data_IF_851692472182
#
_entry.id   IF_851692472182
#
_cell.length_a   1.000
_cell.length_b   1.000
_cell.length_c   1.000
_cell.angle_alpha   90.00
_cell.angle_beta   90.00
_cell.angle_gamma   90.00
#
_symmetry.space_group_name_H-M   'P 1'
#
loop_
_entity.id
_entity.type
_entity.pdbx_description
1 polymer ?
#
# COMPACT_ATOMS: atom_id res chain seq x y z
N UNK A 1 -16.30 40.48 44.17
CA UNK A 1 -17.48 39.30 44.11
C UNK A 1 -16.23 38.07 44.03
N UNK A 2 -16.12 37.43 44.35
CA UNK A 2 -15.62 36.20 44.44
C UNK A 2 -16.88 35.24 43.92
N UNK A 3 -16.09 34.43 42.97
CA UNK A 3 -16.96 33.03 42.10
C UNK A 3 -15.85 32.23 43.07
N UNK A 4 -16.90 31.41 43.91
CA UNK A 4 -16.00 29.89 44.87
C UNK A 4 -16.21 28.72 43.21
N UNK A 5 -15.22 27.68 43.56
CA UNK A 5 -15.05 26.59 43.06
C UNK A 5 -16.11 25.43 43.24
N UNK A 6 -16.85 24.91 42.67
CA UNK A 6 -17.54 23.84 42.29
C UNK A 6 -17.00 22.37 41.39
N UNK A 7 -16.25 21.29 41.77
CA UNK A 7 -15.71 20.38 41.35
C UNK A 7 -16.94 19.54 40.95
N UNK A 8 -17.17 19.06 39.77
CA UNK A 8 -17.25 17.72 39.52
C UNK A 8 -18.20 17.17 37.80
N UNK A 9 -17.23 16.29 36.82
CA UNK A 9 -17.83 15.82 36.23
C UNK A 9 -17.34 15.54 34.88
N UNK A 10 -16.85 14.69 33.99
CA UNK A 10 -16.90 14.26 32.75
C UNK A 10 -16.31 14.76 31.95
N UNK A 11 -14.64 14.45 32.42
CA UNK A 11 -13.82 14.44 30.96
C UNK A 11 -14.45 13.28 30.26
N UNK A 12 -15.21 14.18 29.55
CA UNK A 12 -15.73 13.31 27.70
C UNK A 12 -14.44 13.14 26.88
N UNK A 13 -13.77 12.38 27.34
CA UNK A 13 -12.94 11.55 26.63
C UNK A 13 -13.99 10.66 24.80
N UNK A 14 -13.91 11.48 24.14
CA UNK A 14 -15.24 11.65 23.15
C UNK A 14 -14.08 12.00 21.62
N UNK A 15 -13.18 10.64 22.09
CA UNK A 15 -11.89 10.53 20.75
C UNK A 15 -13.13 9.17 20.28
N UNK A 16 -13.82 10.11 19.31
CA UNK A 16 -14.55 9.45 18.32
C UNK A 16 -13.22 8.70 17.82
N UNK A 17 -13.26 7.20 17.66
CA UNK A 17 -12.78 6.23 17.04
C UNK A 17 -13.31 5.96 15.59
N UNK A 18 -13.14 6.74 14.62
CA UNK A 18 -13.90 6.67 13.41
C UNK A 18 -12.32 5.77 12.66
N UNK A 19 -12.82 4.54 13.05
CA UNK A 19 -11.82 3.17 12.58
C UNK A 19 -12.30 2.04 12.13
N UNK A 20 -13.50 2.21 11.88
CA UNK A 20 -14.44 1.72 10.81
C UNK A 20 -14.29 2.37 9.59
N UNK A 21 -13.20 2.14 8.70
CA UNK A 21 -12.81 2.30 7.58
C UNK A 21 -13.34 1.33 6.94
N UNK A 22 -14.52 1.85 6.02
CA UNK A 22 -15.35 0.81 5.29
C UNK A 22 -14.12 -0.02 4.24
N UNK A 23 -14.51 -1.30 4.20
CA UNK A 23 -13.60 -2.32 3.46
C UNK A 23 -13.30 -1.35 2.05
N UNK A 24 -12.33 -0.97 1.38
CA UNK A 24 -12.11 -0.28 0.17
C UNK A 24 -12.34 -1.40 -0.96
N UNK A 25 -12.90 -1.28 -1.84
CA UNK A 25 -13.49 -2.27 -2.94
C UNK A 25 -11.82 -2.93 -3.52
N UNK A 26 -12.44 -4.70 -3.38
CA UNK A 26 -11.23 -5.33 -4.21
C UNK A 26 -10.76 -4.72 -5.65
N UNK A 27 -9.35 -4.62 -5.72
CA UNK A 27 -8.85 -4.16 -6.94
C UNK A 27 -8.36 -5.29 -7.45
N UNK A 28 -7.90 -5.43 -8.96
CA UNK A 28 -7.47 -6.61 -9.58
C UNK A 28 -5.95 -6.73 -9.84
N UNK A 29 -4.92 -7.44 -9.60
CA UNK A 29 -3.49 -7.47 -10.09
C UNK A 29 -3.37 -6.26 -11.35
N UNK A 30 -4.36 -6.24 -12.30
CA UNK A 30 -4.52 -5.46 -13.68
C UNK A 30 -4.40 -3.79 -13.29
N UNK A 31 -5.48 -3.65 -12.36
CA UNK A 31 -5.41 -2.41 -11.73
C UNK A 31 -4.37 -1.46 -11.16
N UNK A 32 -3.60 -2.39 -10.49
CA UNK A 32 -2.26 -2.22 -9.83
C UNK A 32 -1.13 -2.54 -10.60
N UNK A 33 -1.20 -2.65 -11.82
CA UNK A 33 -0.47 -2.53 -12.83
C UNK A 33 -0.55 -1.14 -13.53
N UNK A 34 -1.54 -1.10 -13.79
CA UNK A 34 -2.28 -0.31 -14.99
C UNK A 34 -1.73 1.39 -14.05
N UNK A 35 -1.53 1.28 -12.54
CA UNK A 35 -1.92 2.39 -11.65
C UNK A 35 -0.52 2.30 -10.74
N UNK A 36 0.53 2.73 -10.54
CA UNK A 36 1.83 2.54 -10.04
C UNK A 36 1.70 2.99 -8.78
N UNK A 37 1.05 4.47 -8.73
CA UNK A 37 0.45 5.53 -7.54
C UNK A 37 -0.17 4.44 -6.73
N UNK A 38 -1.28 3.96 -7.17
CA UNK A 38 -2.18 3.26 -6.23
C UNK A 38 -1.72 2.20 -5.43
N UNK A 39 -0.55 1.20 -6.66
CA UNK A 39 -0.07 0.08 -5.66
C UNK A 39 0.71 0.52 -5.31
N UNK A 40 1.62 2.11 -5.19
CA UNK A 40 2.54 2.25 -3.69
C UNK A 40 2.05 2.56 -2.56
N UNK A 41 1.13 3.56 -2.33
CA UNK A 41 0.01 3.81 -1.95
C UNK A 41 -0.72 2.12 -1.09
N UNK A 42 -1.19 1.31 -2.20
CA UNK A 42 -1.42 0.31 -1.09
C UNK A 42 -0.74 -0.45 -0.48
N UNK A 43 0.56 -0.52 -1.10
CA UNK A 43 1.41 -1.08 -0.02
C UNK A 43 2.12 -0.62 1.04
N UNK A 44 2.34 0.54 1.08
CA UNK A 44 2.38 1.28 2.42
C UNK A 44 1.52 0.83 3.31
N UNK A 45 0.03 0.35 3.04
CA UNK A 45 -1.01 0.65 3.78
C UNK A 45 -0.92 -0.81 3.92
N UNK A 46 -0.56 -1.55 3.34
CA UNK A 46 -0.26 -3.27 3.80
C UNK A 46 1.14 -3.61 4.47
N UNK A 47 2.28 -2.95 4.64
CA UNK A 47 2.80 -2.59 5.89
C UNK A 47 2.61 -2.67 7.19
N UNK A 48 1.46 -1.46 7.40
CA UNK A 48 0.66 -1.32 8.63
C UNK A 48 -0.10 -1.99 8.78
N UNK A 49 -1.10 -2.83 8.13
CA UNK A 49 -2.22 -3.71 8.12
C UNK A 49 -2.00 -5.21 8.79
N UNK A 50 -2.37 -5.60 10.22
CA UNK A 50 -2.91 -6.46 10.86
C UNK A 50 -3.35 -7.75 9.75
N UNK A 51 -2.64 -8.60 9.30
CA UNK A 51 -3.08 -9.80 8.17
C UNK A 51 -3.57 -9.21 7.41
N UNK A 52 -2.70 -8.46 6.49
CA UNK A 52 -2.55 -8.10 4.94
C UNK A 52 -2.09 -8.94 4.45
N UNK A 53 -1.23 -10.39 4.58
CA UNK A 53 -1.42 -11.52 3.81
C UNK A 53 -2.96 -12.07 3.42
N UNK A 54 -3.65 -11.65 4.05
CA UNK A 54 -5.15 -12.10 3.51
C UNK A 54 -5.80 -11.28 3.09
N UNK A 55 -5.63 -10.14 2.78
CA UNK A 55 -5.99 -8.87 1.87
C UNK A 55 -5.65 -9.07 0.77
N UNK A 56 -6.95 -9.07 0.03
CA UNK A 56 -7.02 -9.14 -1.62
C UNK A 56 -6.05 -8.27 -2.01
N UNK A 57 -6.38 -6.76 -1.65
CA UNK A 57 -5.47 -5.49 -2.50
C UNK A 57 -4.12 -5.95 -1.96
N UNK A 58 -3.92 -6.14 -0.68
CA UNK A 58 -2.29 -6.27 -0.61
C UNK A 58 -2.16 -7.19 -1.24
N UNK A 59 -2.47 -8.95 -1.65
CA UNK A 59 -1.65 -9.84 -2.80
C UNK A 59 -1.88 -9.30 -3.87
N UNK A 60 -2.99 -8.39 -4.25
CA UNK A 60 -2.67 -7.94 -5.78
C UNK A 60 -1.89 -6.81 -5.87
N UNK A 61 -1.90 -5.99 -5.14
CA UNK A 61 -0.64 -5.10 -5.07
C UNK A 61 0.61 -5.49 -5.03
N UNK A 62 1.05 -6.80 -4.22
CA UNK A 62 2.73 -7.05 -3.94
C UNK A 62 2.68 -8.31 -5.28
N UNK A 63 1.48 -8.81 -5.67
CA UNK A 63 1.75 -9.94 -7.10
C UNK A 63 2.32 -8.58 -8.30
N UNK A 64 1.41 -7.47 -8.63
CA UNK A 64 1.89 -6.75 -9.22
C UNK A 64 3.45 -6.05 -9.22
N UNK A 65 3.77 -5.38 -7.97
CA UNK A 65 5.22 -4.97 -7.91
C UNK A 65 6.14 -6.17 -7.83
N UNK A 66 6.27 -7.42 -7.70
CA UNK A 66 6.64 -8.51 -8.07
C UNK A 66 6.59 -8.51 -10.07
N UNK A 67 5.86 -8.47 -10.26
CA UNK A 67 5.46 -8.41 -12.00
C UNK A 67 6.23 -7.60 -12.55
N UNK A 68 6.47 -6.23 -11.90
CA UNK A 68 7.07 -5.44 -12.82
C UNK A 68 8.79 -5.50 -12.03
N UNK A 69 9.33 -6.02 -11.05
CA UNK A 69 10.29 -6.04 -10.92
C UNK A 69 10.74 -7.26 -11.57
N UNK A 70 10.38 -8.59 -12.13
CA UNK A 70 10.85 -9.15 -12.58
C UNK A 70 10.77 -8.79 -14.36
N UNK A 71 9.89 -8.00 -14.65
CA UNK A 71 9.98 -7.29 -16.15
C UNK A 71 11.39 -6.70 -16.48
N UNK A 72 11.68 -5.93 -15.53
CA UNK A 72 12.82 -5.07 -15.55
C UNK A 72 13.66 -5.94 -15.40
N UNK A 73 13.90 -6.32 -14.43
CA UNK A 73 15.11 -7.78 -14.72
C UNK A 73 15.73 -8.29 -16.06
N UNK A 74 14.18 -8.88 -16.26
CA UNK A 74 14.39 -9.61 -17.83
C UNK A 74 14.82 -8.47 -18.83
N UNK A 75 14.31 -7.11 -18.68
CA UNK A 75 15.21 -6.16 -20.16
C UNK A 75 16.44 -6.15 -19.31
N UNK A 76 16.59 -6.04 -18.52
CA UNK A 76 18.12 -5.73 -17.87
C UNK A 76 18.89 -7.10 -18.55
N UNK A 77 18.44 -8.04 -18.35
CA UNK A 77 19.36 -9.33 -18.65
C UNK A 77 19.48 -9.30 -20.55
N UNK A 78 17.85 -9.09 -21.07
CA UNK A 78 18.43 -8.67 -22.37
C UNK A 78 19.36 -7.90 -22.90
N UNK A 79 19.53 -6.30 -22.86
CA UNK A 79 20.44 -5.52 -22.22
C UNK A 79 21.49 -5.63 -21.95
N UNK A 80 22.17 -6.71 -21.67
CA UNK A 80 23.44 -7.05 -20.93
C UNK A 80 23.79 -8.20 -22.07
N UNK A 81 23.06 -9.11 -22.59
CA UNK A 81 23.31 -9.81 -23.42
C UNK A 81 23.76 -9.39 -25.04
N UNK A 82 22.73 -8.05 -24.94
CA UNK A 82 23.22 -7.75 -26.76
C UNK A 82 24.16 -6.52 -26.38
N UNK A 83 24.54 -6.16 -24.91
CA UNK A 83 25.79 -5.51 -25.12
C UNK A 83 27.11 -6.16 -25.11
N UNK A 84 27.14 -7.88 -24.75
CA UNK A 84 27.89 -8.52 -24.98
C UNK A 84 28.32 -9.06 -26.05
N UNK A 85 27.11 -9.74 -26.71
CA UNK A 85 27.11 -10.60 -27.83
C UNK A 85 26.59 -10.06 -29.19
N UNK A 86 25.94 -8.59 -29.22
CA UNK A 86 25.30 -7.35 -29.53
C UNK A 86 26.17 -7.44 -31.31
N UNK A 87 27.57 -7.21 -31.45
CA UNK A 87 28.12 -6.37 -32.35
C UNK A 87 29.06 -7.65 -33.64
N UNK A 88 27.56 -8.92 -34.09
CA UNK A 88 27.83 -9.55 -34.38
C UNK A 88 27.46 -9.80 -35.50
N UNK A 89 26.27 -8.96 -36.41
CA UNK A 89 25.40 -9.50 -36.84
C UNK A 89 25.24 -8.11 -38.20
#
# INVERSE_FOLDING_TARGET
>A
MKVNLQISGVLAAGLLLTACQEEEPNHTVQYFLDNPQARQEMLAKCEVTDNAISDANCINADTAARSVARDERRQRQKDAVQSLYGDGS
#
